data_IF_258502606902
#
_entry.id   IF_258502606902
#
_cell.length_a   1.000
_cell.length_b   1.000
_cell.length_c   1.000
_cell.angle_alpha   90.00
_cell.angle_beta   90.00
_cell.angle_gamma   90.00
#
_symmetry.space_group_name_H-M   'P 1'
#
loop_
_entity.id
_entity.type
_entity.pdbx_description
1 polymer ?
#
# COMPACT_ATOMS: atom_id res chain seq x y z
N UNK A 1 -7.86 9.72 7.90
CA UNK A 1 -8.70 9.93 6.22
C UNK A 1 -7.96 8.23 6.20
N UNK A 2 -8.75 6.95 5.59
CA UNK A 2 -7.90 6.01 5.06
C UNK A 2 -7.75 5.74 3.66
N UNK A 3 -6.05 5.67 3.28
CA UNK A 3 -5.78 5.44 1.46
C UNK A 3 -5.40 4.11 1.55
N UNK A 4 -5.87 3.35 0.51
CA UNK A 4 -5.75 2.16 0.07
C UNK A 4 -4.34 2.45 -0.75
N UNK A 5 -3.22 1.31 -0.33
CA UNK A 5 -1.69 1.39 -0.65
C UNK A 5 -1.51 0.08 -1.63
N UNK A 6 -1.74 -0.82 -1.01
CA UNK A 6 -1.66 -1.78 -2.10
C UNK A 6 -2.52 -3.12 -2.34
N UNK A 7 -2.53 -4.05 -3.17
CA UNK A 7 -2.93 -5.35 -2.97
C UNK A 7 -2.70 -6.20 -1.42
N UNK A 8 -3.27 -6.62 -0.62
CA UNK A 8 -2.62 -7.34 0.05
C UNK A 8 -1.68 -8.67 -0.39
N UNK A 9 -2.06 -8.96 -1.32
CA UNK A 9 -1.61 -9.98 -1.42
C UNK A 9 -0.04 -9.64 -2.59
N UNK A 10 0.24 -8.18 -2.36
CA UNK A 10 1.14 -7.81 -3.12
C UNK A 10 2.58 -7.73 -2.14
N UNK A 11 1.70 -8.09 -0.70
CA UNK A 11 3.14 -7.97 0.31
C UNK A 11 2.92 -9.39 1.08
N UNK A 12 3.36 -10.31 0.15
CA UNK A 12 3.64 -11.68 0.89
C UNK A 12 4.07 -11.38 2.44
N UNK A 13 3.51 -12.98 3.44
CA UNK A 13 4.75 -13.04 4.13
C UNK A 13 6.29 -12.79 3.98
N UNK A 14 7.03 -12.60 5.17
CA UNK A 14 8.54 -12.10 4.69
C UNK A 14 8.92 -11.07 3.83
N UNK A 15 8.05 -10.73 3.76
CA UNK A 15 8.65 -9.24 2.17
C UNK A 15 8.39 -7.71 2.83
N UNK A 16 8.62 -7.40 2.08
CA UNK A 16 8.92 -5.60 2.40
C UNK A 16 8.45 -5.02 0.81
N UNK A 17 7.42 -3.65 0.86
CA UNK A 17 7.34 -2.97 -0.35
C UNK A 17 6.78 -1.71 -0.64
N UNK A 18 8.10 -1.34 -1.09
CA UNK A 18 7.75 0.63 -0.88
C UNK A 18 6.69 1.19 -1.80
N UNK A 19 6.35 2.55 -1.08
CA UNK A 19 4.99 2.96 -1.90
C UNK A 19 5.43 4.45 -1.43
N UNK A 20 4.92 4.99 -2.45
CA UNK A 20 5.01 6.54 -2.46
C UNK A 20 3.22 7.30 -2.33
N UNK A 21 3.43 8.39 -1.31
CA UNK A 21 1.69 9.00 -1.58
C UNK A 21 2.25 10.36 -1.36
N UNK A 22 1.98 10.96 -2.77
CA UNK A 22 2.32 12.41 -2.82
C UNK A 22 3.84 12.80 -2.21
N UNK A 23 4.58 12.33 -2.95
CA UNK A 23 5.84 12.41 -2.42
C UNK A 23 6.70 11.63 -1.17
N UNK A 24 5.69 11.42 -0.31
CA UNK A 24 5.81 10.60 1.46
C UNK A 24 6.63 8.87 0.74
N UNK A 25 7.53 8.29 1.12
CA UNK A 25 8.46 7.07 1.15
C UNK A 25 7.79 6.48 1.92
N UNK A 26 6.83 5.40 1.73
CA UNK A 26 6.79 4.52 3.01
C UNK A 26 6.85 2.97 2.75
N UNK A 27 7.24 2.37 3.73
CA UNK A 27 7.35 0.91 3.46
C UNK A 27 5.85 -0.12 3.74
N UNK A 28 5.60 -0.67 3.23
CA UNK A 28 4.93 -1.79 3.92
C UNK A 28 5.76 -3.07 4.10
N UNK A 29 5.41 -3.74 5.04
CA UNK A 29 6.06 -5.04 5.45
C UNK A 29 4.94 -5.72 6.40
N UNK A 30 5.24 -7.66 6.02
CA UNK A 30 4.71 -8.14 6.52
C UNK A 30 5.63 -9.50 7.50
N UNK A 31 4.89 -9.62 9.05
CA UNK A 31 6.32 -10.40 9.50
C UNK A 31 5.03 -11.89 9.31
N UNK A 32 6.14 -13.37 10.16
CA UNK A 32 5.21 -14.26 10.11
C UNK A 32 3.97 -14.61 10.66
N UNK A 33 3.40 -13.64 11.36
CA UNK A 33 1.90 -13.24 11.78
C UNK A 33 1.43 -12.80 10.97
N UNK A 34 1.57 -12.31 9.89
CA UNK A 34 0.62 -12.32 8.69
C UNK A 34 0.03 -10.68 8.97
N UNK A 35 0.23 -9.39 9.77
CA UNK A 35 -0.59 -8.21 9.74
C UNK A 35 0.66 -7.22 9.24
N UNK A 36 0.03 -6.89 7.95
CA UNK A 36 0.76 -5.71 7.45
C UNK A 36 0.86 -4.33 8.44
N UNK A 37 2.30 -4.40 8.66
CA UNK A 37 2.79 -2.64 9.11
C UNK A 37 3.17 -1.72 7.65
N UNK A 38 2.95 -0.23 7.96
CA UNK A 38 3.05 0.36 7.12
C UNK A 38 3.81 1.68 7.93
N UNK A 39 5.31 1.96 7.73
CA UNK A 39 5.89 2.66 8.51
C UNK A 39 6.18 3.92 7.42
N UNK A 40 6.91 4.93 7.38
CA UNK A 40 7.86 5.56 7.12
C UNK A 40 9.14 4.65 6.35
N UNK A 41 9.58 5.04 5.27
CA UNK A 41 11.20 4.09 4.78
C UNK A 41 12.08 4.91 4.66
N UNK A 42 12.04 5.00 6.38
CA UNK A 42 13.68 5.45 6.95
C UNK A 42 14.00 4.84 8.09
N UNK A 43 15.26 4.15 7.88
CA UNK A 43 15.60 3.92 9.17
C UNK A 43 16.38 4.82 9.69
N UNK A 44 15.89 5.06 11.73
CA UNK A 44 16.13 6.18 12.45
C UNK A 44 17.85 6.15 12.60
N UNK A 45 18.46 5.07 12.08
CA UNK A 45 20.15 5.47 12.46
C UNK A 45 20.49 6.22 11.37
N UNK A 46 20.48 5.83 10.39
CA UNK A 46 21.15 6.78 8.99
C UNK A 46 20.80 6.91 7.77
N UNK A 47 18.93 6.85 8.29
CA UNK A 47 18.05 7.64 6.80
C UNK A 47 17.96 6.26 5.94
N UNK A 48 18.74 5.08 6.07
CA UNK A 48 18.77 4.13 4.60
C UNK A 48 16.91 3.58 4.79
N UNK A 49 16.55 3.08 3.54
CA UNK A 49 15.39 2.55 2.98
C UNK A 49 15.17 1.50 3.78
N UNK A 50 14.10 1.00 4.88
CA UNK A 50 13.64 -0.12 5.07
C UNK A 50 12.66 -1.01 4.38
N UNK A 51 12.16 -0.74 3.01
CA UNK A 51 11.81 -1.28 2.54
C UNK A 51 13.19 -2.12 1.60
N UNK A 52 14.18 -2.26 1.59
CA UNK A 52 15.52 -2.64 1.29
C UNK A 52 16.18 -3.48 1.94
N UNK A 53 15.52 -3.25 3.60
CA UNK A 53 15.55 -4.59 4.40
C UNK A 53 15.00 -5.92 4.02
N UNK A 54 15.12 -6.73 5.42
CA UNK A 54 14.50 -8.05 4.98
C UNK A 54 13.93 -7.88 5.99
N UNK A 55 12.74 -9.25 5.93
CA UNK A 55 12.03 -9.26 7.38
C UNK A 55 12.32 -11.15 7.91
N UNK A 56 12.38 -10.91 9.00
CA UNK A 56 12.55 -11.67 10.09
C UNK A 56 11.85 -12.55 11.32
N UNK A 57 11.33 -13.22 11.21
CA UNK A 57 9.88 -13.61 12.30
C UNK A 57 8.87 -12.61 11.99
N UNK A 58 8.92 -11.54 13.02
CA UNK A 58 8.22 -10.56 13.04
C UNK A 58 9.02 -9.41 13.27
N UNK A 59 9.43 -9.36 12.40
CA UNK A 59 10.99 -8.08 12.73
C UNK A 59 11.32 -7.82 11.11
N UNK A 60 11.43 -6.36 11.12
CA UNK A 60 12.22 -5.94 9.62
C UNK A 60 13.25 -5.69 10.19
N UNK A 61 14.33 -5.78 9.37
CA UNK A 61 15.59 -5.25 9.91
C UNK A 61 16.47 -4.75 8.45
N UNK A 62 17.03 -3.73 9.05
CA UNK A 62 17.67 -2.43 8.24
C UNK A 62 18.89 -3.50 7.36
N UNK A 63 19.10 -3.33 6.55
CA UNK A 63 20.07 -3.84 5.35
C UNK A 63 21.43 -3.48 5.64
N UNK A 64 21.39 -1.94 6.52
CA UNK A 64 22.56 -1.38 6.03
C UNK A 64 23.44 -1.66 7.62
N UNK A 65 23.07 -1.46 8.53
CA UNK A 65 23.50 -2.34 9.84
C UNK A 65 22.79 -3.33 10.48
N UNK A 66 21.92 -3.53 10.17
CA UNK A 66 21.11 -5.05 10.66
C UNK A 66 20.21 -4.59 11.67
N UNK A 67 19.77 -3.44 12.63
CA UNK A 67 18.91 -2.88 12.95
C UNK A 67 17.57 -3.76 12.91
N UNK A 68 16.94 -4.49 14.17
CA UNK A 68 15.90 -4.91 13.76
C UNK A 68 15.47 -4.00 14.66
N UNK A 69 13.52 -4.07 14.03
CA UNK A 69 12.55 -3.49 14.49
C UNK A 69 11.12 -4.51 14.55
N UNK A 70 10.56 -4.12 15.87
CA UNK A 70 9.74 -5.25 15.69
C UNK A 70 8.32 -4.31 15.06
N UNK A 71 7.25 -5.12 15.32
CA UNK A 71 6.01 -4.73 14.65
C UNK A 71 5.53 -3.12 15.06
N UNK A 72 5.79 -2.91 16.45
CA UNK A 72 5.39 -1.47 17.22
C UNK A 72 6.89 -0.68 16.68
N UNK A 73 7.39 -0.99 15.61
CA UNK A 73 8.60 0.37 15.28
C UNK A 73 9.97 0.51 15.96
N UNK A 74 9.47 -0.03 17.30
CA UNK A 74 10.94 0.12 17.99
C UNK A 74 11.59 -1.28 17.98
N UNK A 75 12.86 -0.77 17.90
CA UNK A 75 14.21 -0.95 17.67
C UNK A 75 14.14 -2.29 19.05
N UNK A 76 14.44 -3.48 18.56
CA UNK A 76 14.76 -4.94 19.53
C UNK A 76 16.04 -4.93 19.50
N UNK A 77 16.87 -4.60 18.79
CA UNK A 77 18.25 -5.51 18.66
C UNK A 77 19.06 -4.45 17.72
N UNK A 78 20.60 -3.88 18.29
CA UNK A 78 21.43 -3.62 16.99
C UNK A 78 22.30 -4.36 17.34
N UNK A 79 22.85 -5.09 16.16
CA UNK A 79 23.85 -6.23 16.01
C UNK A 79 25.35 -6.04 16.34
N UNK A 80 25.78 -4.75 16.55
CA UNK A 80 27.22 -4.38 16.97
C UNK A 80 27.33 -4.30 18.63
N UNK A 81 26.41 -4.04 19.18
CA UNK A 81 26.39 -3.83 20.96
C UNK A 81 25.10 -4.98 20.94
N UNK A 82 25.45 -6.30 20.83
CA UNK A 82 24.60 -7.10 21.01
C UNK A 82 24.09 -7.14 22.68
N UNK A 83 24.76 -6.95 23.85
CA UNK A 83 24.32 -6.95 25.01
C UNK A 83 23.92 -5.24 25.51
N UNK A 84 23.81 -4.25 24.49
CA UNK A 84 23.19 -3.13 25.13
C UNK A 84 21.46 -3.51 24.67
N UNK A 85 20.57 -2.90 26.30
CA UNK A 85 19.55 -2.39 26.31
C UNK A 85 19.28 -1.69 25.59
N UNK A 86 18.44 -1.58 24.13
CA UNK A 86 18.47 -0.55 23.40
C UNK A 86 17.35 0.29 23.84
N UNK A 87 17.60 2.05 23.66
CA UNK A 87 17.02 2.89 24.15
C UNK A 87 15.17 3.02 24.13
N UNK A 88 13.87 2.88 24.49
CA UNK A 88 12.92 3.06 24.34
C UNK A 88 12.80 4.31 23.00
N UNK A 89 13.29 4.96 23.09
CA UNK A 89 13.46 6.40 21.95
C UNK A 89 13.88 5.77 20.67
N UNK A 90 14.79 4.65 20.29
CA UNK A 90 14.84 4.27 18.95
C UNK A 90 13.85 3.42 18.34
N UNK A 91 12.84 4.15 17.31
CA UNK A 91 11.74 3.63 16.73
C UNK A 91 11.74 4.29 15.53
N UNK A 92 11.21 3.24 14.36
CA UNK A 92 10.95 3.94 13.23
C UNK A 92 9.63 4.21 13.55
N UNK A 93 9.38 5.35 12.31
CA UNK A 93 7.86 5.85 12.13
C UNK A 93 6.95 5.48 11.56
N UNK A 94 5.88 4.50 12.50
CA UNK A 94 4.53 3.84 12.35
C UNK A 94 3.50 4.22 12.08
N UNK A 95 2.66 4.53 10.85
CA UNK A 95 1.26 5.05 10.80
C UNK A 95 0.41 3.71 10.74
N UNK A 96 -0.88 4.33 11.48
CA UNK A 96 -1.99 3.35 11.40
C UNK A 96 -2.16 2.35 10.07
N UNK A 97 -2.48 1.32 10.14
CA UNK A 97 -2.64 0.29 9.03
C UNK A 97 -3.39 -0.96 9.21
N UNK A 98 -4.45 -1.13 8.39
CA UNK A 98 -5.24 -1.68 8.51
C UNK A 98 -5.08 -3.15 6.65
N UNK A 99 -5.90 -3.69 7.19
CA UNK A 99 -6.32 -4.75 5.69
C UNK A 99 -7.66 -5.47 5.88
N UNK A 100 -8.10 -4.97 4.61
CA UNK A 100 -9.74 -5.18 4.03
C UNK A 100 -9.89 -5.00 2.83
N UNK A 101 -11.04 -5.33 2.62
CA UNK A 101 -11.57 -5.99 0.99
C UNK A 101 -10.31 -6.29 0.19
N UNK A 102 -9.30 -7.17 0.34
CA UNK A 102 -8.02 -7.46 -0.12
C UNK A 102 -7.37 -6.18 -0.28
N UNK A 103 -6.75 -4.99 0.02
CA UNK A 103 -6.18 -4.37 0.39
C UNK A 103 -5.25 -3.97 1.57
N UNK A 104 -4.01 -3.24 1.27
CA UNK A 104 -3.87 -2.52 2.49
C UNK A 104 -3.93 -0.94 2.25
N UNK A 105 -4.58 -0.69 4.18
CA UNK A 105 -4.72 0.69 3.97
C UNK A 105 -3.86 1.58 4.88
N UNK A 106 -3.51 2.97 4.70
CA UNK A 106 -2.55 3.64 5.67
C UNK A 106 -3.74 4.82 6.35
N UNK A 107 -3.45 5.07 7.30
CA UNK A 107 -4.07 6.62 8.10
C UNK A 107 -2.89 7.28 8.55
N UNK A 108 -2.71 8.45 8.14
CA UNK A 108 -1.72 9.22 8.59
C UNK A 108 -2.15 9.97 10.22
N UNK A 109 -3.22 10.02 9.90
CA UNK A 109 -3.47 10.83 11.40
C UNK A 109 -3.28 10.33 13.04
N UNK A 110 -3.39 10.45 13.71
CA UNK A 110 -2.62 10.49 15.18
C UNK A 110 -3.83 9.38 16.00
N UNK A 111 -4.99 9.55 15.78
CA UNK A 111 -6.48 8.64 16.06
C UNK A 111 -7.02 8.93 14.74
N UNK A 112 -6.41 7.64 14.37
CA UNK A 112 -7.94 6.95 12.80
C UNK A 112 -8.63 6.45 13.30
N UNK A 113 -9.91 7.20 12.65
CA UNK A 113 -11.31 6.91 12.76
C UNK A 113 -11.52 5.22 12.59
N UNK A 114 -12.93 4.69 12.32
CA UNK A 114 -12.73 3.53 12.43
C UNK A 114 -12.30 3.10 10.53
N UNK A 115 -11.87 1.59 10.55
CA UNK A 115 -11.31 1.22 9.15
C UNK A 115 -12.26 0.93 8.36
N UNK A 116 -12.32 1.48 6.94
CA UNK A 116 -13.35 1.38 6.15
C UNK A 116 -13.44 -0.26 5.84
N UNK A 117 -15.09 -0.86 5.43
CA UNK A 117 -15.45 -2.12 5.44
C UNK A 117 -16.13 -2.38 3.87
N UNK A 118 -15.51 -3.10 3.28
CA UNK A 118 -15.16 -3.25 1.96
C UNK A 118 -16.38 -4.81 1.84
N UNK A 119 -16.79 -5.39 1.07
CA UNK A 119 -16.94 -6.68 0.67
C UNK A 119 -15.58 -7.21 -0.09
N UNK A 120 -15.26 -8.30 0.65
CA UNK A 120 -14.03 -8.99 0.03
C UNK A 120 -14.16 -9.58 -1.55
N UNK A 121 -13.29 -9.28 -1.91
CA UNK A 121 -12.81 -10.01 -3.55
C UNK A 121 -11.68 -10.41 -4.00
N UNK A 122 -11.80 -10.60 -5.39
CA UNK A 122 -10.52 -11.22 -5.89
C UNK A 122 -9.19 -10.31 -6.33
N UNK A 123 -8.64 -9.81 -5.37
CA UNK A 123 -7.47 -8.96 -5.87
C UNK A 123 -6.76 -9.24 -7.31
N UNK A 124 -7.27 -8.32 -8.29
CA UNK A 124 -6.71 -8.24 -10.13
C UNK A 124 -5.34 -7.82 -10.21
N UNK A 125 -5.07 -6.44 -9.56
CA UNK A 125 -3.88 -5.68 -10.24
C UNK A 125 -3.74 -4.94 -9.46
N UNK A 126 -2.30 -4.30 -9.20
CA UNK A 126 -2.04 -2.54 -8.82
C UNK A 126 -1.67 -2.34 -10.27
N UNK A 127 -1.52 -0.97 -10.91
CA UNK A 127 -1.39 -0.39 -11.77
C UNK A 127 -0.68 1.40 -11.23
N UNK A 128 0.51 1.68 -12.09
CA UNK A 128 0.80 2.79 -12.44
C UNK A 128 0.41 3.60 -13.25
N UNK A 129 -0.28 4.52 -13.19
CA UNK A 129 -0.79 5.17 -14.12
C UNK A 129 -0.12 6.46 -14.05
N UNK A 130 0.37 6.95 -15.14
CA UNK A 130 1.12 8.54 -15.17
C UNK A 130 -0.42 9.31 -15.71
N UNK A 131 -1.13 9.65 -14.94
CA UNK A 131 -2.15 10.71 -15.02
C UNK A 131 -2.97 11.21 -13.72
N UNK A 132 -3.35 12.39 -13.75
CA UNK A 132 -4.22 12.41 -12.98
C UNK A 132 -5.46 12.18 -12.33
N UNK A 133 -5.91 11.88 -11.30
CA UNK A 133 -6.99 10.89 -10.54
C UNK A 133 -8.11 11.23 -11.54
N UNK A 134 -8.07 12.69 -11.70
CA UNK A 134 -9.30 13.17 -12.12
C UNK A 134 -10.18 12.57 -13.53
N UNK A 135 -8.66 12.22 -14.45
CA UNK A 135 -8.65 11.19 -15.52
C UNK A 135 -9.07 9.92 -15.38
N UNK A 136 -8.91 9.62 -14.83
CA UNK A 136 -8.88 7.99 -14.26
C UNK A 136 -10.77 8.01 -13.57
N UNK A 137 -11.44 9.03 -13.24
CA UNK A 137 -12.72 9.30 -12.86
C UNK A 137 -13.37 9.55 -14.04
N UNK A 138 -12.88 10.28 -15.13
CA UNK A 138 -13.95 10.25 -16.20
C UNK A 138 -13.93 9.34 -17.40
N UNK A 139 -12.95 8.28 -17.23
CA UNK A 139 -12.35 6.91 -17.73
C UNK A 139 -13.81 6.22 -17.45
N UNK A 140 -13.28 6.11 -16.16
CA UNK A 140 -14.22 5.46 -15.16
C UNK A 140 -15.90 5.34 -15.34
N UNK A 141 -16.39 6.38 -15.68
CA UNK A 141 -17.68 7.31 -15.45
C UNK A 141 -18.15 7.54 -13.96
N UNK A 142 -17.26 7.11 -12.89
CA UNK A 142 -17.82 7.16 -11.44
C UNK A 142 -16.49 7.90 -10.39
N UNK A 143 -16.91 7.89 -9.73
CA UNK A 143 -15.86 8.91 -8.82
C UNK A 143 -16.07 8.02 -7.04
N UNK A 144 -15.17 8.67 -5.82
CA UNK A 144 -14.95 8.51 -4.99
C UNK A 144 -16.44 8.62 -4.23
N UNK A 145 -16.95 7.72 -3.61
CA UNK A 145 -18.01 8.62 -2.63
C UNK A 145 -17.65 8.50 -1.13
N UNK A 146 -17.76 9.12 -0.45
CA UNK A 146 -16.81 9.39 0.66
C UNK A 146 -15.75 9.91 0.68
N UNK A 147 -15.13 10.05 2.12
CA UNK A 147 -13.32 10.33 2.22
C UNK A 147 -12.92 9.50 2.08
N UNK A 148 -12.86 7.97 2.15
CA UNK A 148 -11.57 6.97 1.16
C UNK A 148 -11.54 7.01 0.21
N UNK A 149 -10.34 6.77 -0.57
CA UNK A 149 -10.36 6.57 -1.72
C UNK A 149 -10.39 5.29 -2.59
N UNK A 150 -11.82 5.57 -2.92
CA UNK A 150 -12.68 3.99 -3.31
C UNK A 150 -13.10 4.85 -4.57
N UNK A 151 -13.05 3.88 -5.65
CA UNK A 151 -13.86 4.01 -6.68
C UNK A 151 -14.75 3.05 -6.73
N UNK A 152 -15.86 2.25 -6.53
CA UNK A 152 -16.78 1.09 -7.01
C UNK A 152 -17.51 1.36 -8.50
N UNK A 153 -17.14 0.52 -8.94
CA UNK A 153 -17.32 0.47 -10.41
C UNK A 153 -17.67 -1.00 -11.21
N UNK A 154 -18.16 -1.16 -12.46
CA UNK A 154 -18.21 -1.92 -12.88
C UNK A 154 -17.27 -1.90 -14.25
N UNK A 155 -16.31 -3.32 -14.18
CA UNK A 155 -15.72 -3.31 -16.17
C UNK A 155 -16.13 -4.74 -16.24
N UNK A 156 -16.34 -4.87 -17.73
CA UNK A 156 -17.38 -5.61 -18.35
C UNK A 156 -18.09 -6.92 -17.68
N UNK A 157 -19.24 -6.46 -17.26
CA UNK A 157 -20.01 -6.88 -16.01
C UNK A 157 -20.06 -6.88 -14.95
N UNK A 158 -18.55 -7.08 -14.58
CA UNK A 158 -17.77 -7.16 -13.03
C UNK A 158 -17.89 -6.17 -12.16
N UNK A 159 -18.56 -6.27 -10.92
CA UNK A 159 -18.01 -5.32 -9.91
C UNK A 159 -17.20 -5.15 -9.16
N UNK A 160 -16.04 -4.16 -9.08
CA UNK A 160 -14.60 -4.01 -9.29
C UNK A 160 -14.76 -2.67 -8.31
N UNK A 161 -14.47 -3.01 -6.83
CA UNK A 161 -13.55 -2.43 -5.69
C UNK A 161 -11.95 -1.26 -6.58
N UNK A 162 -12.21 -0.04 -7.03
CA UNK A 162 -11.24 0.66 -7.49
C UNK A 162 -10.45 1.41 -6.22
N UNK A 163 -9.35 0.93 -5.66
CA UNK A 163 -8.57 1.47 -4.37
C UNK A 163 -7.57 2.48 -5.66
N UNK A 164 -7.16 4.00 -4.89
CA UNK A 164 -6.45 4.79 -5.73
C UNK A 164 -5.34 5.44 -4.85
N UNK A 165 -4.37 6.15 -4.99
CA UNK A 165 -3.79 7.12 -4.07
C UNK A 165 -2.57 7.75 -5.43
N UNK A 166 -2.57 9.31 -4.80
CA UNK A 166 -1.52 10.10 -5.81
C UNK A 166 -0.09 9.49 -4.98
N UNK A 167 0.64 9.47 -6.06
CA UNK A 167 2.17 9.37 -5.73
C UNK A 167 3.08 10.65 -6.01
N UNK A 168 2.46 11.33 -7.33
CA UNK A 168 3.23 12.62 -7.72
C UNK A 168 1.96 13.16 -8.12
N UNK A 169 1.74 14.91 -8.57
CA UNK A 169 1.16 15.39 -9.17
C UNK A 169 0.50 14.68 -10.50
N UNK A 170 1.67 14.26 -11.52
CA UNK A 170 1.25 13.58 -12.77
C UNK A 170 0.93 11.87 -12.41
N UNK A 171 0.94 11.59 -11.58
CA UNK A 171 1.26 9.94 -11.44
C UNK A 171 0.05 9.76 -10.26
N UNK A 172 -0.63 8.44 -10.30
CA UNK A 172 -1.42 7.67 -9.14
C UNK A 172 -0.84 6.42 -9.41
N UNK A 173 -1.46 5.61 -8.32
CA UNK A 173 -1.20 4.48 -8.49
C UNK A 173 -2.97 3.89 -8.07
N UNK A 174 -2.97 2.61 -8.68
CA UNK A 174 -4.70 2.13 -8.93
C UNK A 174 -4.76 0.75 -8.38
N UNK A 175 -5.68 0.09 -7.28
CA UNK A 175 -5.69 -1.17 -6.92
C UNK A 175 -6.63 -1.46 -7.62
N UNK A 176 -7.06 -2.67 -7.93
CA UNK A 176 -8.33 -3.38 -8.32
C UNK A 176 -8.43 -4.34 -7.54
N UNK A 177 -10.04 -4.51 -7.04
CA UNK A 177 -10.62 -6.03 -6.23
C UNK A 177 -11.35 -6.27 -7.23
N UNK A 178 -11.75 -7.42 -7.69
CA UNK A 178 -13.18 -7.88 -8.13
C UNK A 178 -13.69 -8.50 -7.81
N UNK A 179 -14.92 -8.61 -7.20
CA UNK A 179 -16.15 -9.25 -5.77
C UNK A 179 -16.04 -10.80 -6.17
N UNK A 180 -16.57 -11.09 -7.58
CA UNK A 180 -16.94 -12.08 -7.97
C UNK A 180 -16.27 -12.99 -9.28
N UNK A 181 -15.37 -12.24 -9.92
CA UNK A 181 -14.88 -12.26 -10.77
C UNK A 181 -14.82 -13.75 -12.21
N UNK A 182 -15.19 -14.98 -11.19
CA UNK A 182 -15.69 -16.32 -11.81
C UNK A 182 -14.21 -16.31 -12.94
N UNK A 183 -15.01 -17.01 -14.22
CA UNK A 183 -13.61 -17.28 -15.42
C UNK A 183 -13.06 -15.90 -16.06
N UNK A 184 -13.73 -14.64 -16.01
CA UNK A 184 -13.28 -13.83 -16.76
C UNK A 184 -12.19 -12.13 -16.24
N UNK A 185 -11.58 -12.59 -14.50
CA UNK A 185 -10.34 -12.39 -14.23
C UNK A 185 -9.13 -11.74 -15.53
N UNK A 186 -8.97 -12.57 -16.18
CA UNK A 186 -8.39 -11.89 -17.49
C UNK A 186 -8.93 -10.82 -18.10
N UNK A 187 -10.48 -10.66 -18.12
CA UNK A 187 -10.83 -9.66 -18.83
C UNK A 187 -10.78 -8.58 -18.31
N UNK A 188 -11.38 -8.50 -17.12
CA UNK A 188 -11.17 -7.42 -16.08
C UNK A 188 -9.66 -6.85 -16.54
N UNK A 189 -8.21 -7.94 -15.91
CA UNK A 189 -7.27 -7.73 -16.09
C UNK A 189 -6.68 -6.61 -17.93
N UNK A 190 -7.67 -7.37 -18.99
CA UNK A 190 -7.28 -6.81 -20.04
C UNK A 190 -7.55 -5.16 -20.05
N UNK A 191 -9.46 -5.09 -19.56
CA UNK A 191 -9.88 -3.76 -19.20
C UNK A 191 -8.93 -2.71 -18.32
N UNK A 192 -8.29 -3.24 -17.23
CA UNK A 192 -7.59 -1.83 -16.70
C UNK A 192 -6.37 -1.42 -17.09
N UNK A 193 -5.54 -2.37 -17.68
CA UNK A 193 -4.55 -2.47 -18.84
C UNK A 193 -5.38 -1.00 -19.72
N UNK A 194 -6.08 -1.45 -20.60
CA UNK A 194 -6.89 -0.47 -21.37
C UNK A 194 -7.34 0.57 -21.03
N UNK A 195 -7.73 0.75 -19.78
CA UNK A 195 -8.11 2.06 -18.87
C UNK A 195 -6.66 2.52 -18.11
N UNK A 196 -5.85 1.91 -18.03
CA UNK A 196 -4.07 2.92 -17.96
C UNK A 196 -4.48 3.38 -19.16
N UNK A 197 -3.57 2.98 -20.25
CA UNK A 197 -3.73 3.95 -21.62
C UNK A 197 -4.13 4.27 -22.27
N UNK A 198 -5.36 4.66 -22.16
CA UNK A 198 -6.22 5.73 -22.36
C UNK A 198 -6.30 6.66 -21.19
N UNK A 199 -5.68 6.43 -19.82
CA UNK A 199 -5.50 7.50 -19.08
C UNK A 199 -4.28 8.44 -19.01
N UNK A 200 -3.17 7.73 -19.95
CA UNK A 200 -2.15 8.41 -19.88
C UNK A 200 -1.94 8.89 -21.30
N UNK A 201 -2.44 8.16 -22.17
CA UNK A 201 -2.53 9.36 -23.47
C UNK A 201 -3.46 10.38 -23.12
N UNK A 202 -4.52 10.78 -22.01
CA UNK A 202 -5.42 12.12 -22.11
C UNK A 202 -4.31 13.21 -20.89
N UNK A 203 -3.86 12.57 -20.31
CA UNK A 203 -2.84 13.06 -19.47
C UNK A 203 -1.69 13.88 -20.37
N UNK A 204 -1.25 13.13 -21.14
CA UNK A 204 -0.39 13.94 -22.04
C UNK A 204 -1.06 14.83 -23.12
N UNK A 205 -2.05 14.83 -23.27
CA UNK A 205 -2.81 16.01 -24.22
C UNK A 205 -3.00 17.39 -23.49
#
# INVERSE_FOLDING_TARGET
MWIPIALSRDVPRKATRAVIIEGNELVIWRGESGAAQVWEDRCPHRGMRLSFGFVRGDSLNCLYHGWEYGAGASCQRIPAHPDLAVPPSIKANAYASTETGGMVWVNFDAEPGLPPVFLAGKPIASLAIDAQPETLFQLLGSRPDGPDQIVETNIDGVPVNIGWHVVSDDKLMLHAVALDPGNVESKVLVALHKLRADAEKKGTA
#
